data_IF_789636139675
#
_entry.id   IF_789636139675
#
_cell.length_a   1.000
_cell.length_b   1.000
_cell.length_c   1.000
_cell.angle_alpha   90.00
_cell.angle_beta   90.00
_cell.angle_gamma   90.00
#
_symmetry.space_group_name_H-M   'P 1'
#
loop_
_entity.id
_entity.type
_entity.pdbx_description
1 polymer ?
#
# COMPACT_ATOMS: atom_id res chain seq x y z
N UNK A 1 41.44 25.12 -6.34
CA UNK A 1 40.01 24.54 -6.00
C UNK A 1 40.74 24.00 -4.47
N UNK A 2 39.34 24.50 -3.80
CA UNK A 2 39.57 24.87 -2.01
C UNK A 2 39.48 23.15 -1.88
N UNK A 3 39.86 22.83 -0.53
CA UNK A 3 40.28 21.70 0.41
C UNK A 3 38.46 20.83 0.30
N UNK A 4 37.68 21.66 0.68
CA UNK A 4 36.17 21.26 0.78
C UNK A 4 36.21 20.35 -0.95
N UNK A 5 36.30 20.83 -2.35
CA UNK A 5 35.71 20.06 -3.51
C UNK A 5 36.85 19.06 -3.49
N UNK A 6 38.15 19.08 -2.98
CA UNK A 6 39.19 17.49 -2.93
C UNK A 6 38.12 16.90 -2.23
N UNK A 7 37.83 17.19 -1.04
CA UNK A 7 36.89 15.88 -0.29
C UNK A 7 35.95 15.76 -1.05
N UNK A 8 34.97 16.37 -1.40
CA UNK A 8 33.73 15.93 -1.88
C UNK A 8 33.98 15.23 -3.31
N UNK A 9 34.92 15.20 -4.46
CA UNK A 9 35.39 14.79 -5.93
C UNK A 9 35.83 13.48 -5.16
N UNK A 10 36.59 13.44 -4.18
CA UNK A 10 37.12 12.23 -3.43
C UNK A 10 35.91 11.17 -3.05
N UNK A 11 35.20 11.70 -2.23
CA UNK A 11 34.04 10.89 -1.77
C UNK A 11 32.98 10.23 -2.68
N UNK A 12 32.63 11.12 -3.84
CA UNK A 12 31.69 10.99 -5.07
C UNK A 12 32.87 9.89 -5.78
N UNK A 13 33.76 10.11 -6.47
CA UNK A 13 34.54 8.81 -7.25
C UNK A 13 34.59 8.15 -6.49
N UNK A 14 35.25 7.72 -5.05
CA UNK A 14 35.33 6.06 -4.49
C UNK A 14 33.88 5.62 -4.47
N UNK A 15 32.75 6.88 -4.18
CA UNK A 15 31.33 5.66 -4.21
C UNK A 15 30.51 5.24 -5.48
N UNK A 16 30.59 6.23 -6.43
CA UNK A 16 30.03 6.04 -7.46
C UNK A 16 30.43 4.58 -8.39
N UNK A 17 31.67 4.16 -8.28
CA UNK A 17 31.93 3.43 -8.55
C UNK A 17 32.10 1.99 -8.09
N UNK A 18 31.20 1.92 -6.44
CA UNK A 18 31.20 0.91 -5.73
C UNK A 18 30.06 0.21 -6.08
N UNK A 19 30.30 -1.13 -6.26
CA UNK A 19 29.25 -2.54 -6.56
C UNK A 19 27.76 -2.20 -5.46
N UNK A 20 28.10 -1.81 -4.12
CA UNK A 20 26.89 -1.76 -3.40
C UNK A 20 26.12 -0.55 -4.19
N UNK A 21 26.78 0.92 -4.77
CA UNK A 21 26.11 2.16 -5.45
C UNK A 21 25.31 1.56 -6.63
N UNK A 22 25.94 1.09 -7.08
CA UNK A 22 25.78 0.13 -8.59
C UNK A 22 24.30 -0.68 -8.63
N UNK A 23 24.38 -1.30 -7.23
CA UNK A 23 23.36 -2.51 -7.09
C UNK A 23 22.17 -1.40 -6.87
N UNK A 24 22.27 -1.00 -5.87
CA UNK A 24 21.21 0.33 -5.35
C UNK A 24 21.14 1.20 -6.30
N UNK A 25 21.81 1.26 -7.51
CA UNK A 25 21.17 2.59 -8.24
C UNK A 25 20.67 2.40 -9.36
N UNK A 26 20.51 0.57 -9.83
CA UNK A 26 19.56 -0.40 -10.83
C UNK A 26 18.74 -0.91 -10.29
N UNK A 27 18.96 -1.56 -9.34
CA UNK A 27 18.20 -2.27 -8.57
C UNK A 27 16.84 -2.09 -7.81
N UNK A 28 17.27 -0.88 -7.30
CA UNK A 28 15.95 -0.16 -6.60
C UNK A 28 14.81 0.46 -7.60
N UNK A 29 15.42 0.83 -8.86
CA UNK A 29 14.27 1.47 -9.79
C UNK A 29 13.36 0.01 -10.26
N UNK A 30 14.66 -0.71 -10.87
CA UNK A 30 13.80 -2.04 -11.15
C UNK A 30 12.75 -2.71 -10.17
N UNK A 31 13.06 -2.41 -8.95
CA UNK A 31 12.01 -3.12 -8.19
C UNK A 31 10.85 -2.87 -7.94
N UNK A 32 10.64 -1.33 -8.14
CA UNK A 32 9.82 -0.32 -7.39
C UNK A 32 8.86 -0.70 -9.24
N UNK A 33 9.57 -0.71 -10.47
CA UNK A 33 8.72 -1.05 -11.25
C UNK A 33 8.00 -2.63 -11.42
N UNK A 34 8.43 -3.48 -10.99
CA UNK A 34 8.18 -5.28 -10.73
C UNK A 34 7.10 -4.76 -9.83
N UNK A 35 7.50 -4.36 -8.45
CA UNK A 35 6.35 -4.36 -7.50
C UNK A 35 4.73 -3.58 -8.14
N UNK A 36 5.10 -2.32 -9.23
CA UNK A 36 4.63 -1.87 -9.80
C UNK A 36 3.60 -2.85 -10.74
N UNK A 37 4.10 -3.18 -11.69
CA UNK A 37 3.95 -4.46 -12.47
C UNK A 37 2.90 -5.99 -11.75
N UNK A 38 3.71 -6.54 -10.63
CA UNK A 38 2.85 -7.39 -10.25
C UNK A 38 1.49 -6.85 -9.29
N UNK A 39 1.71 -5.44 -8.81
CA UNK A 39 -0.20 -5.04 -8.54
C UNK A 39 -0.60 -4.94 -9.62
N UNK A 40 -0.46 -4.29 -10.53
CA UNK A 40 -1.49 -4.10 -11.49
C UNK A 40 -2.02 -5.38 -12.24
N UNK A 41 -1.42 -6.10 -12.47
CA UNK A 41 -1.36 -7.79 -12.66
C UNK A 41 -2.66 -8.15 -11.73
N UNK A 42 -2.52 -8.14 -10.21
CA UNK A 42 -2.95 -8.76 -9.26
C UNK A 42 -4.80 -7.65 -9.62
N UNK A 43 -4.27 -6.86 -9.42
CA UNK A 43 -6.08 -5.56 -9.64
C UNK A 43 -6.59 -6.22 -10.56
N UNK A 44 -5.59 -6.31 -11.79
CA UNK A 44 -6.57 -6.41 -13.16
C UNK A 44 -7.33 -8.02 -13.09
N UNK A 45 -6.83 -8.94 -12.34
CA UNK A 45 -7.20 -10.73 -11.95
C UNK A 45 -8.39 -10.27 -11.01
N UNK A 46 -8.82 -9.41 -10.32
CA UNK A 46 -9.51 -8.98 -8.96
C UNK A 46 -10.81 -8.57 -9.63
N UNK A 47 -10.91 -8.33 -11.08
CA UNK A 47 -11.86 -7.06 -11.67
C UNK A 47 -12.66 -7.76 -12.49
N UNK A 48 -11.96 -8.78 -13.62
CA UNK A 48 -12.61 -9.58 -14.27
C UNK A 48 -14.03 -9.97 -13.54
N UNK A 49 -15.21 -9.75 -13.77
CA UNK A 49 -16.42 -9.96 -13.23
C UNK A 49 -16.48 -11.39 -12.98
N UNK A 50 -15.61 -12.37 -12.17
CA UNK A 50 -15.83 -13.51 -11.86
C UNK A 50 -17.26 -14.16 -12.65
N UNK A 51 -18.40 -14.79 -13.24
CA UNK A 51 -19.18 -15.40 -13.46
C UNK A 51 -19.03 -16.14 -11.91
N UNK A 52 -20.25 -15.35 -11.26
CA UNK A 52 -21.04 -16.72 -10.29
C UNK A 52 -20.23 -17.83 -10.30
N UNK A 53 -19.24 -18.54 -9.83
CA UNK A 53 -18.23 -19.45 -10.14
C UNK A 53 -17.40 -20.02 -9.26
N UNK A 54 -17.58 -21.30 -8.89
CA UNK A 54 -17.32 -22.12 -7.43
C UNK A 54 -16.10 -21.41 -6.69
N UNK A 55 -16.59 -20.85 -5.44
CA UNK A 55 -14.92 -20.47 -4.60
C UNK A 55 -13.87 -21.98 -4.78
N UNK A 56 -12.86 -21.61 -4.88
CA UNK A 56 -11.89 -22.75 -5.04
C UNK A 56 -11.91 -23.00 -3.43
N UNK A 57 -11.92 -24.41 -2.75
CA UNK A 57 -12.16 -25.14 -1.63
C UNK A 57 -13.65 -25.35 -1.83
N UNK A 58 -13.64 -26.43 -2.10
CA UNK A 58 -14.99 -27.44 -2.30
C UNK A 58 -16.03 -26.62 -0.90
N UNK A 59 -17.22 -25.77 -1.28
CA UNK A 59 -17.69 -24.89 0.06
C UNK A 59 -18.78 -26.25 0.16
N UNK A 60 -19.09 -26.99 1.23
CA UNK A 60 -19.74 -27.78 1.59
C UNK A 60 -21.20 -27.11 1.51
N UNK A 61 -22.20 -27.93 1.35
CA UNK A 61 -24.03 -27.39 0.77
C UNK A 61 -24.19 -27.10 2.43
N UNK A 62 -24.89 -26.13 2.58
CA UNK A 62 -25.55 -25.37 3.25
C UNK A 62 -26.82 -26.17 3.66
N UNK A 63 -26.93 -26.83 4.96
CA UNK A 63 -28.59 -27.66 5.17
C UNK A 63 -29.36 -26.57 5.24
N UNK A 64 -30.72 -26.46 5.31
CA UNK A 64 -31.96 -26.03 5.92
C UNK A 64 -32.96 -27.14 6.19
N UNK A 65 -34.13 -26.68 7.36
CA UNK A 65 -34.85 -27.71 8.07
C UNK A 65 -35.94 -26.44 8.11
N UNK A 66 -36.81 -26.85 7.38
CA UNK A 66 -38.46 -26.10 7.07
C UNK A 66 -39.61 -26.27 7.95
N UNK A 67 -39.28 -26.62 9.27
CA UNK A 67 -40.54 -26.14 10.27
C UNK A 67 -41.75 -25.62 9.99
N UNK A 68 -41.80 -24.30 9.19
CA UNK A 68 -42.75 -23.32 8.88
C UNK A 68 -43.51 -23.68 7.69
N UNK A 69 -42.70 -24.55 6.26
CA UNK A 69 -43.44 -25.06 4.98
C UNK A 69 -43.61 -24.05 4.39
N UNK A 70 -42.20 -23.12 4.47
CA UNK A 70 -42.07 -21.68 3.36
C UNK A 70 -41.43 -21.86 2.57
N UNK A 71 -40.75 -23.52 2.24
CA UNK A 71 -40.12 -23.38 1.29
C UNK A 71 -40.51 -24.65 0.59
N UNK A 72 -41.55 -25.16 0.30
CA UNK A 72 -42.14 -26.32 -0.18
C UNK A 72 -42.62 -25.83 -1.90
N UNK A 73 -42.52 -24.55 -2.21
CA UNK A 73 -42.78 -24.44 -3.76
C UNK A 73 -41.27 -23.33 -4.52
N UNK A 74 -40.51 -23.33 -3.88
CA UNK A 74 -38.97 -22.73 -4.11
C UNK A 74 -38.35 -23.69 -4.86
N UNK A 75 -37.40 -23.25 -5.81
CA UNK A 75 -35.85 -23.77 -6.36
C UNK A 75 -35.10 -23.29 -5.34
N UNK A 76 -34.63 -24.30 -4.71
CA UNK A 76 -33.29 -24.55 -3.92
C UNK A 76 -32.00 -23.99 -4.73
N UNK A 77 -31.26 -22.94 -4.82
CA UNK A 77 -30.12 -21.92 -5.55
C UNK A 77 -28.88 -23.33 -4.90
N UNK A 78 -28.20 -23.33 -6.07
CA UNK A 78 -27.13 -24.72 -5.45
C UNK A 78 -26.32 -24.40 -5.06
N UNK A 79 -25.87 -24.95 -3.59
CA UNK A 79 -25.31 -24.71 -2.77
C UNK A 79 -26.09 -25.47 -1.35
N UNK A 80 -27.32 -25.54 -1.44
CA UNK A 80 -28.54 -25.94 -0.41
C UNK A 80 -29.21 -26.74 -0.52
N UNK A 81 -29.11 -27.52 0.54
CA UNK A 81 -29.71 -28.84 0.51
C UNK A 81 -31.05 -28.63 1.69
N UNK A 82 -31.97 -29.49 1.23
CA UNK A 82 -33.64 -28.94 2.14
C UNK A 82 -33.27 -30.55 2.82
N UNK A 83 -33.51 -30.75 4.29
CA UNK A 83 -33.48 -31.85 4.92
C UNK A 83 -35.11 -31.67 5.64
N UNK A 84 -36.07 -32.72 5.96
CA UNK A 84 -37.14 -33.13 5.90
C UNK A 84 -37.04 -32.83 7.35
N UNK A 85 -35.92 -33.68 8.21
CA UNK A 85 -35.63 -33.68 9.67
C UNK A 85 -34.90 -32.40 10.26
N UNK A 86 -34.54 -32.04 11.71
CA UNK A 86 -32.97 -31.71 12.08
C UNK A 86 -32.63 -33.18 12.43
N UNK A 87 -32.81 -34.35 12.78
CA UNK A 87 -31.78 -35.32 12.87
C UNK A 87 -31.02 -35.35 11.53
N UNK A 88 -31.35 -35.57 10.22
CA UNK A 88 -31.06 -35.93 9.14
C UNK A 88 -30.10 -34.84 8.93
N UNK A 89 -30.19 -33.55 8.96
CA UNK A 89 -29.18 -32.69 8.71
C UNK A 89 -28.15 -32.30 9.74
N UNK A 90 -28.21 -32.73 11.13
CA UNK A 90 -27.31 -33.13 11.99
C UNK A 90 -26.26 -34.27 11.88
N UNK A 91 -26.96 -35.37 11.12
CA UNK A 91 -26.20 -36.43 10.74
C UNK A 91 -25.27 -35.79 9.62
N UNK A 92 -26.06 -34.90 8.44
CA UNK A 92 -24.71 -35.01 7.51
C UNK A 92 -23.94 -33.82 7.86
N UNK A 93 -24.29 -33.12 8.93
CA UNK A 93 -23.36 -32.03 9.19
C UNK A 93 -22.08 -32.79 9.90
N UNK A 94 -22.30 -33.80 10.71
CA UNK A 94 -21.22 -35.22 11.44
C UNK A 94 -20.65 -35.41 10.60
N UNK A 95 -21.18 -36.29 9.21
CA UNK A 95 -20.53 -36.82 8.04
C UNK A 95 -19.86 -36.32 7.67
N UNK A 96 -19.45 -34.63 7.22
CA UNK A 96 -18.83 -33.85 6.70
C UNK A 96 -19.41 -33.89 5.21
N UNK A 97 -20.93 -33.74 5.31
CA UNK A 97 -21.49 -33.54 4.18
C UNK A 97 -22.29 -32.54 3.59
N UNK A 98 -22.66 -31.29 4.91
CA UNK A 98 -22.66 -30.14 5.08
C UNK A 98 -21.60 -29.44 5.95
N UNK A 99 -21.64 -27.75 6.01
CA UNK A 99 -20.65 -27.40 6.52
C UNK A 99 -21.76 -26.72 7.87
N UNK A 100 -22.78 -26.04 7.88
CA UNK A 100 -23.90 -26.04 8.97
C UNK A 100 -25.15 -26.10 8.41
N UNK A 101 -26.19 -26.37 8.78
CA UNK A 101 -27.48 -26.00 8.73
C UNK A 101 -28.29 -25.08 9.74
N UNK A 102 -29.26 -24.47 9.15
CA UNK A 102 -30.55 -23.88 9.42
C UNK A 102 -31.67 -24.12 9.67
N UNK A 103 -32.25 -24.27 10.93
CA UNK A 103 -33.50 -24.33 10.92
C UNK A 103 -34.50 -23.34 11.09
N UNK A 104 -35.87 -23.37 10.40
CA UNK A 104 -36.87 -22.47 10.33
C UNK A 104 -37.94 -22.57 11.07
N UNK A 105 -37.88 -21.74 12.10
CA UNK A 105 -38.76 -22.23 13.37
C UNK A 105 -40.20 -22.47 12.84
N UNK A 106 -40.98 -23.33 13.28
CA UNK A 106 -42.76 -23.03 12.91
C UNK A 106 -43.47 -21.58 13.16
N UNK A 107 -43.15 -20.39 14.04
CA UNK A 107 -43.70 -19.37 14.27
C UNK A 107 -42.55 -18.40 13.28
N UNK A 108 -41.90 -18.79 12.61
CA UNK A 108 -40.98 -17.76 11.81
C UNK A 108 -41.39 -16.60 11.04
N UNK A 109 -42.58 -16.68 10.88
CA UNK A 109 -43.55 -15.53 10.12
C UNK A 109 -43.90 -14.53 11.24
N UNK A 110 -43.96 -14.24 11.91
CA UNK A 110 -43.92 -13.73 13.35
C UNK A 110 -42.83 -13.58 14.22
N UNK A 111 -41.99 -14.36 13.87
CA UNK A 111 -40.59 -14.16 15.29
C UNK A 111 -39.56 -13.70 14.64
N UNK A 112 -39.38 -14.18 13.04
CA UNK A 112 -38.11 -14.13 12.65
C UNK A 112 -37.31 -15.11 12.89
N UNK A 113 -37.77 -15.90 13.74
CA UNK A 113 -36.23 -16.41 14.40
C UNK A 113 -35.72 -18.03 13.77
N UNK A 114 -34.68 -18.24 13.17
CA UNK A 114 -33.63 -18.74 12.76
C UNK A 114 -32.67 -19.43 13.92
N UNK A 115 -32.36 -20.73 13.63
CA UNK A 115 -31.43 -21.49 14.74
C UNK A 115 -30.57 -22.18 14.12
N UNK A 116 -29.51 -21.65 14.28
CA UNK A 116 -27.85 -22.21 13.35
C UNK A 116 -27.39 -23.06 13.94
N UNK A 117 -27.36 -24.20 13.60
CA UNK A 117 -26.36 -24.86 13.84
C UNK A 117 -24.88 -25.66 13.28
N UNK A 118 -24.48 -25.30 13.64
CA UNK A 118 -22.68 -25.71 12.86
C UNK A 118 -21.28 -26.06 13.82
N UNK A 119 -20.19 -25.66 12.78
CA UNK A 119 -19.11 -26.24 13.70
C UNK A 119 -18.11 -24.70 13.79
N UNK A 120 -18.77 -23.59 13.54
CA UNK A 120 -17.95 -22.62 13.90
C UNK A 120 -18.10 -21.38 14.74
N UNK A 121 -17.86 -20.56 14.72
CA UNK A 121 -18.32 -19.44 15.35
C UNK A 121 -19.57 -18.76 15.36
N UNK A 122 -20.77 -18.33 15.82
CA UNK A 122 -21.54 -17.51 15.43
C UNK A 122 -21.26 -16.50 14.77
N UNK A 123 -21.63 -16.12 13.72
CA UNK A 123 -21.19 -14.87 12.58
C UNK A 123 -19.75 -15.38 11.76
N UNK A 124 -18.77 -15.77 11.88
CA UNK A 124 -17.44 -15.62 11.25
C UNK A 124 -17.64 -17.02 9.81
N UNK A 125 -18.47 -17.70 10.47
CA UNK A 125 -18.79 -18.55 8.96
C UNK A 125 -19.90 -18.65 8.54
N UNK A 126 -20.01 -18.79 7.26
CA UNK A 126 -21.40 -18.64 6.15
C UNK A 126 -21.84 -17.33 5.75
N UNK A 127 -22.23 -17.36 4.73
CA UNK A 127 -22.88 -16.76 3.66
C UNK A 127 -23.96 -16.65 3.95
N UNK A 128 -24.39 -15.58 5.13
CA UNK A 128 -26.43 -15.68 5.23
C UNK A 128 -27.02 -15.04 3.87
N UNK A 129 -26.27 -14.84 2.96
CA UNK A 129 -26.95 -13.92 1.84
C UNK A 129 -27.92 -14.73 1.11
N UNK A 130 -27.32 -16.11 1.12
CA UNK A 130 -28.24 -17.23 -0.24
C UNK A 130 -29.58 -17.28 0.71
N UNK A 131 -29.07 -17.73 2.57
CA UNK A 131 -30.63 -18.35 2.95
C UNK A 131 -31.50 -16.82 3.01
N UNK A 132 -31.04 -15.90 3.67
CA UNK A 132 -31.80 -14.31 3.78
C UNK A 132 -32.49 -13.93 2.50
N UNK A 133 -32.10 -13.99 1.64
CA UNK A 133 -32.51 -13.90 0.27
C UNK A 133 -33.99 -14.88 -0.49
N UNK A 134 -33.73 -16.42 0.02
CA UNK A 134 -35.03 -17.03 -0.34
C UNK A 134 -35.60 -17.20 0.82
N UNK A 135 -35.40 -17.01 2.06
CA UNK A 135 -36.36 -17.04 2.68
C UNK A 135 -37.26 -15.53 2.90
N UNK A 136 -36.68 -14.37 2.05
CA UNK A 136 -37.10 -12.89 1.82
C UNK A 136 -38.01 -13.57 0.66
N UNK A 137 -38.09 -14.22 -0.08
CA UNK A 137 -38.52 -15.09 -1.87
C UNK A 137 -39.60 -15.87 -0.71
N UNK A 138 -39.61 -16.40 0.15
CA UNK A 138 -40.43 -17.13 0.57
C UNK A 138 -41.84 -16.31 1.40
N UNK A 139 -41.66 -15.53 2.01
CA UNK A 139 -42.60 -14.65 2.98
C UNK A 139 -42.86 -13.52 1.73
N UNK A 140 -42.50 -13.75 0.37
CA UNK A 140 -43.17 -13.04 -0.81
C UNK A 140 -43.99 -13.73 -1.29
N UNK A 141 -44.05 -14.80 -1.83
CA UNK A 141 -44.74 -15.89 -2.71
C UNK A 141 -46.06 -14.93 -2.75
N UNK A 142 -46.86 -14.66 -1.81
CA UNK A 142 -48.15 -14.00 -2.36
C UNK A 142 -47.82 -12.75 -3.32
N UNK A 143 -46.84 -12.34 -4.01
CA UNK A 143 -46.40 -11.23 -4.94
C UNK A 143 -45.92 -11.58 -5.89
N UNK A 144 -46.24 -11.15 -7.34
CA UNK A 144 -45.40 -11.07 -8.30
C UNK A 144 -44.00 -11.30 -8.31
N UNK A 145 -43.78 -12.40 -8.83
CA UNK A 145 -42.14 -12.95 -8.77
C UNK A 145 -41.10 -11.74 -9.02
N UNK A 146 -41.39 -10.64 -9.54
CA UNK A 146 -40.78 -9.33 -10.08
C UNK A 146 -40.66 -8.50 -8.81
N UNK A 147 -41.79 -8.19 -7.95
CA UNK A 147 -42.13 -7.31 -7.23
C UNK A 147 -41.19 -8.09 -6.23
N UNK A 148 -41.48 -8.99 -5.63
CA UNK A 148 -40.55 -9.94 -4.54
C UNK A 148 -39.22 -9.60 -4.76
N UNK A 149 -38.80 -10.18 -5.89
CA UNK A 149 -37.21 -9.64 -6.29
C UNK A 149 -37.26 -8.20 -6.57
N UNK A 150 -37.62 -7.32 -6.50
CA UNK A 150 -36.75 -5.83 -6.56
C UNK A 150 -37.45 -5.67 -4.72
N UNK A 151 -37.99 -6.24 -3.98
CA UNK A 151 -38.05 -5.73 -1.99
C UNK A 151 -37.03 -6.84 -1.95
N UNK A 152 -36.57 -7.99 -2.40
CA UNK A 152 -35.26 -8.35 -2.01
C UNK A 152 -34.02 -7.62 -2.58
N UNK A 153 -34.17 -7.25 -3.68
CA UNK A 153 -33.01 -6.50 -4.39
C UNK A 153 -33.38 -5.15 -4.58
N UNK A 154 -33.55 -4.11 -3.61
CA UNK A 154 -33.58 -2.70 -4.24
C UNK A 154 -33.02 -1.90 -5.14
N UNK A 155 -31.76 -2.64 -4.98
CA UNK A 155 -30.69 -2.25 -5.89
C UNK A 155 -30.29 -3.56 -6.99
N UNK A 156 -30.68 -3.73 -8.61
CA UNK A 156 -30.68 -4.88 -9.31
C UNK A 156 -28.96 -4.69 -9.02
N UNK A 157 -28.46 -5.67 -9.39
CA UNK A 157 -27.02 -6.06 -9.96
C UNK A 157 -27.08 -4.63 -11.63
N UNK A 158 -25.84 -3.75 -11.63
CA UNK A 158 -26.25 -2.62 -12.80
C UNK A 158 -26.99 -1.75 -12.49
N UNK A 159 -27.74 -1.42 -11.44
CA UNK A 159 -28.38 -0.65 -11.17
C UNK A 159 -28.02 0.39 -10.81
N UNK A 160 -26.96 0.64 -10.54
CA UNK A 160 -26.35 1.89 -10.09
C UNK A 160 -25.44 2.09 -11.32
N UNK A 161 -26.27 3.49 -11.77
CA UNK A 161 -25.40 4.32 -12.75
C UNK A 161 -24.93 5.19 -12.12
N UNK A 162 -23.34 5.47 -12.01
CA UNK A 162 -22.32 6.10 -11.90
C UNK A 162 -22.19 7.31 -12.89
N UNK A 163 -22.99 8.42 -12.45
CA UNK A 163 -22.51 9.79 -12.94
C UNK A 163 -21.83 10.72 -12.49
N UNK A 164 -20.59 10.74 -12.83
CA UNK A 164 -19.89 12.02 -12.17
C UNK A 164 -20.35 13.59 -12.75
N UNK A 165 -19.49 14.13 -11.43
CA UNK A 165 -19.68 15.63 -11.40
C UNK A 165 -19.27 16.28 -12.69
N UNK A 166 -19.87 16.65 -13.28
CA UNK A 166 -19.04 18.01 -14.26
C UNK A 166 -17.96 18.93 -13.43
N UNK A 167 -17.15 18.44 -14.03
CA UNK A 167 -15.55 19.33 -14.16
C UNK A 167 -15.07 19.08 -12.70
N UNK A 168 -15.15 17.48 -11.88
CA UNK A 168 -14.42 16.64 -11.14
C UNK A 168 -13.35 15.75 -11.91
N UNK A 169 -12.37 15.09 -12.12
CA UNK A 169 -11.93 13.94 -12.76
C UNK A 169 -12.29 12.83 -11.67
N UNK A 170 -13.69 12.46 -12.05
CA UNK A 170 -13.93 11.33 -11.35
C UNK A 170 -13.74 10.18 -11.26
N UNK A 171 -12.11 10.25 -10.53
CA UNK A 171 -11.32 8.95 -10.57
C UNK A 171 -12.38 7.94 -10.39
N UNK A 172 -12.26 6.81 -10.55
CA UNK A 172 -12.88 5.36 -10.46
C UNK A 172 -12.22 4.66 -8.97
N UNK A 173 -13.63 4.41 -8.27
CA UNK A 173 -12.80 4.29 -6.99
C UNK A 173 -11.82 2.84 -7.01
N UNK A 174 -11.46 2.46 -8.26
CA UNK A 174 -10.47 1.52 -8.19
C UNK A 174 -9.11 2.69 -8.75
N UNK A 175 -9.19 3.65 -8.99
CA UNK A 175 -8.08 5.19 -9.25
C UNK A 175 -7.47 5.39 -8.17
N UNK A 176 -8.44 5.20 -7.37
CA UNK A 176 -8.30 5.87 -5.69
C UNK A 176 -7.47 4.70 -4.53
N UNK A 177 -7.12 3.31 -5.05
CA UNK A 177 -6.63 1.83 -4.73
C UNK A 177 -5.01 2.10 -5.37
N UNK A 178 -4.66 3.49 -5.74
CA UNK A 178 -3.42 3.78 -6.71
C UNK A 178 -2.71 3.95 -5.68
N UNK A 179 -0.98 2.66 -6.15
CA UNK A 179 0.08 2.41 -5.35
C UNK A 179 0.88 3.93 -5.71
N UNK A 180 0.83 4.57 -6.73
CA UNK A 180 2.00 5.82 -6.90
C UNK A 180 1.98 6.51 -5.85
N UNK A 181 1.45 6.92 -5.04
CA UNK A 181 1.69 7.51 -3.68
C UNK A 181 2.58 7.04 -3.06
N UNK A 182 2.87 5.49 -2.64
CA UNK A 182 3.86 5.01 -2.28
C UNK A 182 4.79 4.66 -2.91
N UNK A 183 4.98 4.85 -4.40
CA UNK A 183 6.25 4.57 -5.23
C UNK A 183 6.68 5.68 -5.05
N UNK A 184 6.49 6.49 -5.41
CA UNK A 184 6.74 8.18 -5.61
C UNK A 184 7.30 8.85 -4.31
N UNK A 185 6.71 8.16 -3.15
CA UNK A 185 7.05 8.42 -1.82
C UNK A 185 8.54 7.82 -1.25
N UNK A 186 8.39 6.36 -1.71
CA UNK A 186 9.81 5.26 -1.68
C UNK A 186 10.90 6.03 -2.46
N UNK A 187 10.45 6.64 -3.80
CA UNK A 187 11.48 7.35 -4.74
C UNK A 187 11.94 8.17 -3.77
N UNK A 188 11.83 8.55 -2.79
CA UNK A 188 12.53 10.21 -2.27
C UNK A 188 13.20 9.78 -0.60
N UNK A 189 12.15 8.38 -0.32
CA UNK A 189 12.68 8.17 0.92
C UNK A 189 14.18 6.86 0.94
N UNK A 190 14.36 6.57 -0.27
CA UNK A 190 15.67 5.18 -0.57
C UNK A 190 16.82 6.27 -0.52
N UNK A 191 17.03 7.07 -1.53
CA UNK A 191 17.65 8.13 -1.40
C UNK A 191 18.27 8.53 -0.11
N UNK A 192 17.27 9.31 0.51
CA UNK A 192 17.38 9.79 2.08
C UNK A 192 18.33 8.84 2.57
N UNK A 193 17.47 7.63 3.23
CA UNK A 193 18.56 6.89 3.75
C UNK A 193 19.59 5.77 3.23
N UNK A 194 19.79 5.90 2.21
CA UNK A 194 21.14 5.77 1.68
C UNK A 194 22.14 6.21 1.42
N UNK A 195 21.72 8.05 0.96
CA UNK A 195 23.03 8.39 1.13
C UNK A 195 23.03 8.76 2.67
N UNK A 196 22.49 8.81 3.71
CA UNK A 196 22.42 9.18 4.75
C UNK A 196 23.57 8.07 5.78
N UNK A 197 22.87 6.64 5.58
CA UNK A 197 23.40 5.40 5.59
C UNK A 197 25.28 5.67 4.87
N UNK A 198 25.48 5.91 3.90
CA UNK A 198 26.74 6.46 3.05
C UNK A 198 27.65 7.34 4.12
N UNK A 199 27.00 8.77 4.30
CA UNK A 199 28.16 9.41 5.57
C UNK A 199 28.30 8.89 6.38
N UNK A 200 27.13 7.98 7.94
CA UNK A 200 27.35 7.44 9.13
C UNK A 200 28.32 6.57 8.23
N UNK A 201 28.37 5.64 7.50
CA UNK A 201 29.28 4.83 7.58
C UNK A 201 30.96 5.45 7.65
N UNK A 202 31.08 6.49 6.32
CA UNK A 202 32.41 6.98 6.13
C UNK A 202 32.83 7.55 7.50
N UNK A 203 32.19 8.41 8.43
CA UNK A 203 32.67 8.91 9.50
C UNK A 203 33.14 8.02 10.30
N UNK A 204 31.90 6.70 10.73
CA UNK A 204 32.42 5.64 11.31
C UNK A 204 34.24 5.34 11.12
N UNK A 205 33.77 5.03 9.52
CA UNK A 205 35.25 4.12 9.50
C UNK A 205 36.57 5.14 9.31
N UNK A 206 36.41 6.40 9.07
CA UNK A 206 37.93 7.16 9.29
C UNK A 206 38.17 7.15 10.88
N UNK A 207 37.03 7.37 11.73
CA UNK A 207 36.96 7.63 12.95
C UNK A 207 37.87 6.01 13.51
N UNK A 208 37.38 4.94 13.00
CA UNK A 208 38.30 3.91 13.25
C UNK A 208 39.79 3.39 13.01
N UNK A 209 39.82 4.10 11.51
CA UNK A 209 41.41 3.97 11.02
C UNK A 209 42.20 4.65 10.89
N UNK A 210 41.75 5.75 12.37
CA UNK A 210 42.86 7.03 12.76
C UNK A 210 42.96 7.53 11.70
N UNK A 211 42.15 7.59 10.23
CA UNK A 211 42.39 8.51 9.21
C UNK A 211 41.71 10.18 9.13
N UNK A 212 40.99 10.07 10.43
CA UNK A 212 41.16 10.92 10.88
C UNK A 212 41.52 12.26 11.95
N UNK A 213 42.30 11.41 12.22
CA UNK A 213 43.62 12.44 12.95
C UNK A 213 45.08 12.53 12.29
N UNK A 214 45.21 12.11 10.84
CA UNK A 214 45.93 12.71 9.91
C UNK A 214 44.91 13.46 8.98
N UNK A 215 44.10 13.74 8.59
CA UNK A 215 42.95 14.85 7.61
C UNK A 215 43.02 15.87 8.74
N UNK A 216 42.53 16.12 10.22
CA UNK A 216 42.65 17.11 10.76
C UNK A 216 43.71 17.94 10.63
N UNK A 217 44.74 17.06 10.79
CA UNK A 217 45.99 17.99 10.81
C UNK A 217 46.33 18.87 9.46
N UNK A 218 45.44 18.57 8.19
CA UNK A 218 45.93 18.95 6.98
C UNK A 218 44.23 19.92 6.57
N UNK A 219 43.74 19.75 7.08
CA UNK A 219 41.86 20.40 7.35
C UNK A 219 40.99 20.45 7.94
N UNK A 220 40.32 21.37 8.07
CA UNK A 220 39.18 21.88 9.26
C UNK A 220 38.25 21.00 9.30
N UNK A 221 37.61 20.68 10.19
CA UNK A 221 36.82 19.18 10.25
C UNK A 221 35.14 19.96 9.36
N UNK A 222 34.98 21.42 9.71
CA UNK A 222 33.70 21.72 9.03
C UNK A 222 34.04 21.76 7.37
N UNK A 223 35.38 21.57 6.47
CA UNK A 223 35.43 21.79 5.28
C UNK A 223 35.28 20.24 5.00
N UNK A 224 35.87 19.71 6.00
CA UNK A 224 35.48 17.62 5.59
C UNK A 224 34.29 17.32 5.61
N UNK A 225 33.91 17.90 6.67
CA UNK A 225 32.23 17.60 6.49
C UNK A 225 30.86 18.10 5.43
N UNK A 226 30.93 19.31 5.25
CA UNK A 226 31.11 19.70 3.76
C UNK A 226 31.38 19.19 2.29
N UNK A 227 32.24 18.87 2.58
CA UNK A 227 32.76 18.58 1.15
C UNK A 227 32.50 16.99 1.10
N UNK A 228 31.95 15.99 2.07
CA UNK A 228 31.42 14.80 2.49
C UNK A 228 29.68 14.86 1.96
N UNK A 229 29.33 16.31 2.61
CA UNK A 229 27.63 16.73 2.23
C UNK A 229 27.64 16.70 0.78
N UNK A 230 28.52 17.60 -0.11
CA UNK A 230 28.35 17.58 -1.35
C UNK A 230 28.41 16.61 -1.94
N UNK A 231 29.48 15.57 -1.41
CA UNK A 231 29.88 14.58 -2.56
C UNK A 231 28.73 13.26 -2.45
N UNK A 232 28.03 13.15 -1.64
CA UNK A 232 26.88 12.68 -1.75
C UNK A 232 26.02 13.12 -2.06
N UNK A 233 25.50 14.54 -1.97
CA UNK A 233 24.63 14.57 -2.41
C UNK A 233 24.77 14.60 -4.50
N UNK A 234 26.11 15.02 -4.48
CA UNK A 234 26.11 14.71 -6.48
C UNK A 234 25.95 13.34 -6.78
N UNK A 235 26.53 12.02 -4.80
CA UNK A 235 25.68 10.88 -5.65
C UNK A 235 24.18 10.59 -5.50
N UNK A 236 23.40 11.24 -4.82
CA UNK A 236 21.96 11.47 -5.21
C UNK A 236 21.78 11.77 -6.30
N UNK A 237 22.24 13.05 -6.78
CA UNK A 237 21.61 13.82 -8.49
C UNK A 237 22.16 12.41 -8.97
N UNK A 238 23.41 12.09 -9.20
CA UNK A 238 23.18 10.69 -10.22
C UNK A 238 22.19 9.25 -10.16
N UNK A 239 22.04 9.52 -9.05
CA UNK A 239 20.76 8.19 -8.69
C UNK A 239 19.80 8.73 -9.01
N UNK A 240 19.08 9.41 -9.27
CA UNK A 240 18.24 9.91 -10.19
C UNK A 240 18.15 9.67 -11.22
N UNK A 241 19.18 10.54 -11.83
CA UNK A 241 19.68 10.13 -13.26
C UNK A 241 19.80 8.59 -13.82
N UNK A 242 19.87 7.62 -13.18
CA UNK A 242 20.07 6.44 -13.16
C UNK A 242 19.03 6.26 -13.33
N UNK A 243 17.92 6.52 -12.58
CA UNK A 243 16.86 6.08 -12.32
C UNK A 243 15.67 6.24 -13.57
N UNK A 244 16.21 7.92 -13.83
CA UNK A 244 15.61 8.18 -15.63
C UNK A 244 15.99 7.64 -16.46
N UNK A 245 17.43 6.94 -16.31
CA UNK A 245 17.65 6.54 -17.52
C UNK A 245 16.70 5.22 -17.31
N UNK A 246 17.10 4.41 -16.38
CA UNK A 246 16.25 3.06 -16.10
C UNK A 246 14.69 3.02 -16.41
N UNK A 247 13.85 3.62 -16.62
CA UNK A 247 12.73 4.00 -16.75
C UNK A 247 12.39 4.42 -18.68
N UNK A 248 13.59 5.17 -18.71
CA UNK A 248 13.66 5.14 -20.64
C UNK A 248 13.76 4.05 -21.09
N UNK A 249 14.95 3.48 -20.61
CA UNK A 249 15.25 1.54 -21.34
C UNK A 249 13.97 0.47 -21.13
N UNK A 250 13.51 1.10 -20.15
CA UNK A 250 11.89 -0.20 -19.55
C UNK A 250 11.15 0.54 -20.59
N UNK A 251 10.83 1.74 -20.65
CA UNK A 251 9.69 1.98 -21.57
C UNK A 251 10.27 1.81 -23.41
N UNK A 252 11.16 2.06 -23.79
CA UNK A 252 12.01 1.67 -25.08
C UNK A 252 12.07 0.04 -25.52
N UNK A 253 12.14 -0.91 -24.10
CA UNK A 253 12.33 -2.49 -24.43
C UNK A 253 10.68 -2.90 -24.42
N UNK A 254 10.13 -2.11 -23.86
CA UNK A 254 8.48 -2.91 -23.21
C UNK A 254 7.34 -2.26 -24.82
N UNK A 255 7.67 -1.38 -25.13
CA UNK A 255 7.27 -0.44 -26.35
C UNK A 255 6.06 0.31 -25.86
N UNK A 256 6.15 0.48 -24.35
CA UNK A 256 5.12 1.00 -23.79
C UNK A 256 5.36 2.51 -23.61
N UNK A 257 4.43 3.85 -23.62
CA UNK A 257 5.36 5.04 -23.95
C UNK A 257 5.11 5.71 -22.35
N UNK A 258 6.48 6.56 -21.67
CA UNK A 258 6.61 6.53 -20.46
C UNK A 258 5.87 6.87 -20.12
N UNK A 259 4.42 8.19 -20.60
CA UNK A 259 3.31 8.61 -19.85
C UNK A 259 2.20 7.30 -19.44
N UNK A 260 2.20 6.19 -20.59
CA UNK A 260 1.55 5.08 -19.54
C UNK A 260 1.83 4.33 -18.35
N UNK A 261 3.44 4.58 -18.45
CA UNK A 261 4.12 3.73 -17.00
C UNK A 261 4.01 4.84 -15.98
N UNK A 262 3.83 5.87 -16.77
CA UNK A 262 3.54 7.17 -14.72
C UNK A 262 1.75 7.67 -15.30
N UNK A 263 0.92 6.88 -15.86
CA UNK A 263 -0.40 6.83 -16.01
C UNK A 263 -1.14 7.54 -14.59
N UNK A 264 -0.57 6.98 -13.83
CA UNK A 264 -1.74 7.36 -12.35
C UNK A 264 -0.62 8.49 -11.38
N UNK A 265 0.52 9.41 -12.22
CA UNK A 265 0.60 9.97 -11.68
C UNK A 265 0.08 11.69 -12.20
N UNK A 266 -0.51 12.20 -11.60
CA UNK A 266 -1.28 13.78 -11.96
C UNK A 266 0.32 14.49 -12.24
N UNK A 267 0.91 14.73 -13.21
CA UNK A 267 2.39 15.32 -13.81
C UNK A 267 2.00 16.62 -13.42
N UNK A 268 0.99 17.26 -14.19
CA UNK A 268 0.62 18.70 -14.24
C UNK A 268 0.50 18.89 -12.51
N UNK A 269 -0.32 18.59 -12.09
CA UNK A 269 -0.82 18.25 -10.52
C UNK A 269 0.07 18.52 -9.49
N UNK A 270 1.58 17.72 -9.96
CA UNK A 270 2.56 17.44 -9.35
C UNK A 270 3.44 18.74 -9.10
N UNK A 271 3.53 19.59 -8.18
CA UNK A 271 4.48 20.70 -7.56
C UNK A 271 5.87 20.19 -7.52
N UNK A 272 6.70 19.70 -8.86
CA UNK A 272 7.79 19.76 -8.62
C UNK A 272 8.98 20.52 -7.99
N UNK A 273 9.01 22.12 -7.50
CA UNK A 273 9.53 22.22 -6.49
C UNK A 273 9.57 22.00 -5.07
N UNK A 274 8.32 22.54 -4.54
CA UNK A 274 7.82 21.74 -3.12
C UNK A 274 8.61 20.02 -3.05
N UNK A 275 8.15 18.94 -4.01
CA UNK A 275 8.76 18.18 -4.02
C UNK A 275 10.45 18.12 -3.93
N UNK A 276 11.20 18.96 -4.59
CA UNK A 276 12.39 19.41 -4.85
C UNK A 276 12.85 19.83 -3.24
N UNK A 277 12.09 20.48 -2.91
CA UNK A 277 12.72 21.78 -1.54
C UNK A 277 12.63 20.34 -0.35
N UNK A 278 11.50 19.57 -0.45
CA UNK A 278 11.30 18.63 0.33
C UNK A 278 12.49 17.44 0.69
N UNK A 279 12.22 17.24 -0.41
CA UNK A 279 13.48 16.05 -0.65
C UNK A 279 14.83 16.31 -0.44
N UNK A 280 15.71 17.66 -1.06
CA UNK A 280 16.63 18.57 -0.21
C UNK A 280 17.07 19.02 0.93
N UNK A 281 15.99 19.10 1.51
CA UNK A 281 15.82 19.67 2.76
C UNK A 281 16.13 18.19 3.37
N UNK A 282 15.36 17.36 3.38
CA UNK A 282 15.15 16.31 4.42
C UNK A 282 16.75 15.45 3.83
N UNK A 283 17.16 15.43 2.67
CA UNK A 283 18.38 15.15 2.80
C UNK A 283 19.29 15.93 3.54
N UNK A 284 19.31 17.27 3.66
CA UNK A 284 20.34 17.88 4.37
C UNK A 284 19.72 17.45 6.02
N UNK A 285 19.10 16.91 6.09
CA UNK A 285 18.66 16.67 8.30
C UNK A 285 18.78 15.76 8.29
N UNK A 286 18.48 14.65 7.25
CA UNK A 286 19.14 12.66 7.46
C UNK A 286 20.71 12.78 7.05
N UNK A 287 20.87 13.75 6.48
CA UNK A 287 22.43 13.51 6.01
C UNK A 287 23.24 14.11 7.34
N UNK A 288 22.55 15.16 7.81
CA UNK A 288 23.43 15.76 9.46
C UNK A 288 23.05 14.89 10.75
N UNK A 289 21.83 14.11 10.87
CA UNK A 289 21.95 13.68 11.78
C UNK A 289 22.46 12.13 11.53
N UNK A 290 22.37 11.66 10.36
CA UNK A 290 23.79 10.92 10.56
C UNK A 290 24.88 10.85 10.45
N UNK A 291 25.43 12.06 10.20
CA UNK A 291 26.98 12.66 10.15
C UNK A 291 26.93 12.64 11.70
N UNK A 292 25.97 13.22 12.43
CA UNK A 292 26.71 13.27 14.17
C UNK A 292 26.16 11.88 14.06
N UNK A 293 25.20 10.99 14.32
CA UNK A 293 25.32 9.83 15.01
C UNK A 293 26.91 9.23 14.86
N UNK A 294 28.11 8.99 13.28
CA UNK A 294 28.45 8.50 12.57
C UNK A 294 30.01 9.23 13.49
N UNK A 295 29.68 10.66 13.95
CA UNK A 295 30.76 10.93 15.12
C UNK A 295 30.73 10.67 16.68
N UNK A 296 29.65 10.39 17.01
CA UNK A 296 29.49 10.31 18.55
C UNK A 296 28.92 8.62 18.62
N UNK A 297 28.82 8.11 18.18
CA UNK A 297 29.29 6.72 18.31
C UNK A 297 30.91 6.10 18.09
N UNK A 298 30.89 4.79 18.86
CA UNK A 298 32.56 4.46 19.08
C UNK A 298 32.55 3.14 17.88
N UNK A 299 31.11 2.48 17.45
CA UNK A 299 31.27 1.62 16.30
C UNK A 299 30.05 1.99 15.30
N UNK A 300 29.98 1.03 13.86
CA UNK A 300 29.39 1.10 13.13
C UNK A 300 28.11 -0.12 13.14
N UNK A 301 27.94 -0.72 14.79
CA UNK A 301 27.28 -1.93 15.02
C UNK A 301 26.13 -0.97 15.84
N UNK A 302 26.90 -0.31 16.95
CA UNK A 302 25.95 0.73 17.89
C UNK A 302 25.19 1.54 17.22
N UNK A 303 26.06 2.64 15.84
CA UNK A 303 25.36 3.17 15.26
C UNK A 303 23.93 2.68 14.49
N UNK A 304 23.78 1.52 14.22
CA UNK A 304 22.55 0.76 13.57
C UNK A 304 21.67 0.58 14.31
N UNK A 305 21.36 0.68 15.70
CA UNK A 305 20.48 0.66 16.28
C UNK A 305 19.92 2.32 16.82
N UNK A 306 20.95 3.48 16.43
CA UNK A 306 20.71 4.74 16.58
C UNK A 306 19.64 4.98 15.29
N UNK A 307 19.84 4.51 14.31
CA UNK A 307 19.50 4.46 13.09
C UNK A 307 18.45 4.51 12.78
N UNK A 308 17.68 3.23 13.05
CA UNK A 308 16.31 2.97 13.19
C UNK A 308 15.27 3.62 14.23
N UNK A 309 16.03 4.43 15.11
CA UNK A 309 15.58 5.24 15.95
C UNK A 309 15.27 7.22 15.43
N UNK A 310 16.37 7.11 14.30
CA UNK A 310 16.11 8.78 13.72
C UNK A 310 15.52 8.49 12.45
N UNK A 311 15.48 7.00 11.63
CA UNK A 311 14.57 6.34 10.63
C UNK A 311 12.59 6.43 10.87
N UNK A 312 12.79 5.69 12.56
CA UNK A 312 11.43 5.75 12.26
C UNK A 312 9.75 6.57 12.28
N UNK A 313 10.70 7.83 12.45
CA UNK A 313 9.24 9.14 12.60
C UNK A 313 9.77 9.26 11.08
N UNK A 314 10.78 8.91 10.11
CA UNK A 314 10.67 9.01 8.67
C UNK A 314 9.52 7.82 8.02
N UNK A 315 9.70 7.00 8.77
CA UNK A 315 8.26 5.35 8.08
C UNK A 315 7.30 5.80 8.79
N UNK A 316 6.64 6.69 9.86
CA UNK A 316 4.94 6.85 9.85
C UNK A 316 4.65 7.81 8.83
N UNK A 317 4.93 8.46 7.88
CA UNK A 317 3.84 9.02 7.15
C UNK A 317 3.82 7.70 5.75
N UNK A 318 4.82 6.68 5.79
CA UNK A 318 5.02 5.93 5.03
C UNK A 318 4.02 4.81 5.04
N UNK A 319 3.59 4.56 6.34
CA UNK A 319 2.41 3.48 7.24
C UNK A 319 1.31 4.04 6.73
N UNK A 320 1.48 5.30 7.47
CA UNK A 320 -0.13 6.22 7.35
C UNK A 320 -0.07 6.97 6.00
N UNK A 321 0.22 5.85 4.95
CA UNK A 321 -0.19 6.63 3.55
C UNK A 321 -1.59 7.00 3.08
N UNK A 322 -2.07 5.94 3.54
CA UNK A 322 -3.90 6.52 2.84
C UNK A 322 -4.66 7.48 3.62
N UNK A 323 -4.48 7.72 4.54
CA UNK A 323 -4.87 8.97 5.28
C UNK A 323 -4.44 10.15 4.86
N UNK A 324 -2.79 10.08 4.91
CA UNK A 324 -2.67 11.27 4.02
C UNK A 324 -3.08 11.58 2.18
N UNK A 325 -3.27 10.39 1.76
CA UNK A 325 -3.97 10.83 0.39
C UNK A 325 -4.92 10.79 0.65
N UNK A 326 -5.94 9.92 0.86
CA UNK A 326 -7.35 10.03 1.15
C UNK A 326 -7.85 11.52 1.49
N UNK A 327 -7.51 12.16 2.98
CA UNK A 327 -7.87 13.31 3.47
C UNK A 327 -6.27 14.12 3.35
N UNK A 328 -5.79 14.52 2.32
CA UNK A 328 -4.31 15.50 2.54
C UNK A 328 -4.45 16.65 3.44
N UNK A 329 -5.72 16.95 3.49
CA UNK A 329 -5.57 18.56 4.69
C UNK A 329 -6.54 18.07 5.86
N UNK A 330 -6.21 16.51 6.54
CA UNK A 330 -7.06 16.69 7.75
C UNK A 330 -5.71 16.64 8.56
N UNK A 331 -5.98 16.67 9.66
CA UNK A 331 -5.39 16.93 11.07
C UNK A 331 -4.04 15.80 11.01
N UNK A 332 -3.75 14.77 10.83
CA UNK A 332 -3.01 13.87 10.88
C UNK A 332 -1.91 14.17 9.69
N UNK A 333 -2.43 14.40 8.12
CA UNK A 333 -1.83 14.92 7.31
C UNK A 333 -0.85 16.25 7.54
N UNK A 334 -1.56 17.11 8.45
CA UNK A 334 -0.72 18.15 8.99
C UNK A 334 -0.02 17.94 9.87
N UNK A 335 -0.02 17.57 10.92
CA UNK A 335 0.98 17.31 11.82
C UNK A 335 1.83 16.64 11.58
N UNK A 336 2.10 15.73 10.88
CA UNK A 336 3.49 14.97 9.93
C UNK A 336 3.90 15.37 9.05
N UNK A 337 3.32 16.64 8.18
CA UNK A 337 3.78 17.65 7.42
C UNK A 337 4.64 18.50 8.09
N UNK A 338 4.59 19.35 9.83
CA UNK A 338 5.14 19.77 10.41
C UNK A 338 6.09 19.28 11.07
N UNK A 339 6.20 17.92 11.33
CA UNK A 339 7.34 17.51 12.30
C UNK A 339 8.56 17.68 11.27
N UNK A 340 9.87 17.85 11.60
CA UNK A 340 10.79 18.04 10.48
C UNK A 340 11.35 16.88 10.03
N UNK A 341 11.44 15.30 11.19
CA UNK A 341 11.96 14.26 10.70
C UNK A 341 10.06 13.38 9.80
N UNK A 342 9.42 13.58 9.61
CA UNK A 342 8.86 13.39 9.21
C UNK A 342 8.06 14.11 7.75
N UNK A 343 8.28 15.44 7.48
CA UNK A 343 7.51 16.28 6.56
C UNK A 343 8.51 15.62 5.54
N UNK A 344 9.75 15.47 5.46
CA UNK A 344 10.39 14.93 3.75
C UNK A 344 8.91 14.05 2.84
N UNK A 345 8.71 13.26 3.99
CA UNK A 345 8.22 12.16 3.23
C UNK A 345 6.11 12.16 3.23
N UNK A 346 5.87 13.12 4.19
CA UNK A 346 4.76 13.48 4.55
C UNK A 346 4.25 14.20 3.20
N UNK A 347 4.75 15.34 3.16
CA UNK A 347 4.80 16.49 1.65
C UNK A 347 4.61 16.14 0.73
N UNK A 348 5.50 14.15 0.00
CA UNK A 348 5.80 14.20 -0.97
C UNK A 348 4.22 13.06 -1.14
N UNK A 349 3.75 12.75 -0.08
CA UNK A 349 2.91 11.68 -0.13
C UNK A 349 1.87 12.88 -0.68
N UNK A 350 1.62 13.85 0.23
CA UNK A 350 0.30 14.71 0.19
C UNK A 350 -0.07 15.40 -1.34
N UNK A 351 1.66 16.13 -1.95
CA UNK A 351 1.99 16.50 -3.21
C UNK A 351 1.32 15.30 -4.29
N UNK A 352 1.30 13.96 -3.81
CA UNK A 352 1.07 13.26 -5.10
C UNK A 352 0.09 13.18 -5.98
N UNK A 353 -1.21 13.71 -4.69
CA UNK A 353 -2.45 13.88 -4.72
C UNK A 353 -2.97 14.42 -4.93
N UNK A 354 -2.62 16.20 -4.65
CA UNK A 354 -3.60 17.01 -4.18
C UNK A 354 -2.66 18.44 -4.17
N UNK A 355 -3.13 19.21 -4.84
CA UNK A 355 -2.39 20.63 -4.98
C UNK A 355 -2.27 21.21 -3.28
N UNK A 356 -1.52 21.09 -2.50
CA UNK A 356 -0.96 21.76 -1.22
C UNK A 356 -1.30 23.05 -1.21
N UNK A 357 -1.87 23.82 -0.61
CA UNK A 357 -1.89 25.17 -0.51
C UNK A 357 -0.72 26.47 -0.03
N UNK A 358 0.04 26.63 -0.53
CA UNK A 358 1.44 27.40 -0.27
C UNK A 358 1.45 27.72 1.25
#
# INVERSE_FOLDING_TARGET
MGNTWRVAWREFSVRVRSRGYLFSAVGTPLLLIVIWLATGALTSQSFEPQPAGPAEGAQLPIGLVDQAGLLGGLALPDGLELFAEEAQAREALLARRIDHYAVIAPDYRETGALRRVGRGFPGLDGDTGQVDRLLTLALLQDRPAEQAARLAQPIAPGGLEWVAPQGEDAHAPLEQFSMWPLIFASAVMVPLLTGGGWLLRSLSQEKESRVMEVLLVSVRPAQLLMGKLIGVGALIAVLYLVWGLVLWTVSSVARTPLAALLSGLNLQKIQLLPVLLFALGGFALYAALMAGLGALTPDVHSSQTMVFVITLPMLIPYYLWMPLTTDPQGAVALVLSLFPFSAPLAMVLRLSVASVPP
#
